data_IF_703535417270
#
_entry.id   IF_703535417270
#
_cell.length_a   1.000
_cell.length_b   1.000
_cell.length_c   1.000
_cell.angle_alpha   90.00
_cell.angle_beta   90.00
_cell.angle_gamma   90.00
#
_symmetry.space_group_name_H-M   'P 1'
#
loop_
_entity.id
_entity.type
_entity.pdbx_description
1 polymer ?
#
# COMPACT_ATOMS: atom_id res chain seq x y z
N UNK A 1 9.44 2.43 16.17
CA UNK A 1 9.52 3.53 15.48
C UNK A 1 8.54 4.39 15.30
N UNK A 2 8.21 5.62 15.32
CA UNK A 2 6.87 6.12 15.14
C UNK A 2 6.32 6.01 13.85
N UNK A 3 6.36 5.45 12.95
CA UNK A 3 5.39 5.12 11.67
C UNK A 3 4.67 3.75 11.69
N UNK A 4 5.02 2.92 12.12
CA UNK A 4 4.70 1.27 12.42
C UNK A 4 3.85 1.17 13.77
N UNK A 5 3.69 2.27 14.46
CA UNK A 5 2.64 2.33 15.85
C UNK A 5 1.35 3.43 15.44
N UNK A 6 1.58 4.71 14.36
CA UNK A 6 0.86 4.78 13.75
C UNK A 6 -0.50 4.29 12.78
N UNK A 7 0.30 2.94 11.96
CA UNK A 7 -0.32 2.77 11.28
C UNK A 7 -1.17 1.61 12.24
N UNK A 8 -0.94 1.05 13.11
CA UNK A 8 -1.36 -0.11 13.78
C UNK A 8 -2.15 0.81 14.34
N UNK A 9 -2.52 1.65 15.43
CA UNK A 9 -3.30 3.02 15.64
C UNK A 9 -4.69 3.37 14.70
N UNK A 10 -4.41 3.33 13.52
CA UNK A 10 -5.02 3.66 12.46
C UNK A 10 -5.85 2.61 11.62
N UNK A 11 -5.32 1.22 11.35
CA UNK A 11 -5.74 -0.03 11.61
C UNK A 11 -6.56 -0.65 12.73
N UNK A 12 -6.54 -0.32 13.54
CA UNK A 12 -7.38 -0.34 14.71
C UNK A 12 -8.04 -0.16 14.79
N UNK A 13 -8.48 1.11 14.70
CA UNK A 13 -9.69 2.46 14.34
C UNK A 13 -10.14 1.81 13.17
N UNK A 14 -10.07 1.56 12.14
CA UNK A 14 -10.50 1.71 10.74
C UNK A 14 -11.35 0.09 11.06
N UNK A 15 -10.73 -0.67 11.61
CA UNK A 15 -11.31 -2.50 12.26
C UNK A 15 -12.32 -2.21 13.41
N UNK A 16 -12.17 -1.33 14.38
CA UNK A 16 -13.26 -0.94 15.05
C UNK A 16 -14.54 -0.33 14.97
N UNK A 17 -14.78 0.16 13.28
CA UNK A 17 -15.53 0.44 12.88
C UNK A 17 -16.58 -0.40 11.64
N UNK A 18 -15.67 -1.61 11.42
CA UNK A 18 -16.57 -2.04 11.09
C UNK A 18 -17.28 -3.48 11.31
N UNK A 19 -18.30 -3.30 10.76
CA UNK A 19 -19.15 -4.30 11.28
C UNK A 19 -19.00 -5.57 10.81
N UNK A 20 -18.50 -6.02 9.64
CA UNK A 20 -18.24 -7.03 9.09
C UNK A 20 -17.33 -8.06 8.86
N UNK A 21 -17.15 -9.39 8.40
CA UNK A 21 -15.59 -10.49 8.74
C UNK A 21 -14.53 -9.59 8.67
N UNK A 22 -13.27 -9.53 8.88
CA UNK A 22 -12.23 -9.14 8.68
C UNK A 22 -11.62 -9.97 7.26
N UNK A 23 -11.64 -10.96 7.18
CA UNK A 23 -11.70 -11.69 5.73
C UNK A 23 -12.33 -10.98 4.71
N UNK A 24 -13.23 -9.81 4.94
CA UNK A 24 -13.96 -9.22 3.79
C UNK A 24 -13.53 -7.48 3.85
N UNK A 25 -12.29 -7.15 4.58
CA UNK A 25 -11.73 -6.04 4.95
C UNK A 25 -10.98 -5.81 4.58
N UNK A 26 -10.68 -5.05 3.46
CA UNK A 26 -9.21 -4.34 2.84
C UNK A 26 -9.04 -2.77 3.32
N UNK A 27 -7.85 -3.12 3.79
CA UNK A 27 -7.13 -1.88 4.41
C UNK A 27 -5.78 -1.51 3.55
N UNK A 28 -5.92 -0.51 2.60
CA UNK A 28 -5.51 0.58 1.85
C UNK A 28 -4.25 2.01 3.15
N UNK A 29 -3.06 1.81 2.64
CA UNK A 29 -2.28 2.49 3.14
C UNK A 29 -1.68 3.04 2.21
N UNK A 30 -1.31 4.77 2.30
CA UNK A 30 -0.70 5.66 1.47
C UNK A 30 0.34 6.80 2.64
N UNK A 31 1.70 7.16 2.16
CA UNK A 31 2.48 7.97 3.55
C UNK A 31 0.99 9.28 3.08
N UNK A 32 1.00 10.35 4.08
CA UNK A 32 0.40 11.60 4.03
C UNK A 32 0.71 12.45 3.04
N UNK A 33 2.38 12.59 2.93
CA UNK A 33 2.82 13.11 1.43
C UNK A 33 3.21 12.91 0.28
N UNK A 34 2.51 11.39 0.02
CA UNK A 34 2.18 11.03 -1.54
C UNK A 34 1.03 10.73 -1.99
N UNK A 35 1.19 11.04 -3.34
CA UNK A 35 -0.28 11.20 -4.19
C UNK A 35 -0.42 9.66 -4.80
N UNK A 36 -1.34 9.17 -4.83
CA UNK A 36 -1.86 7.46 -5.69
C UNK A 36 -2.46 7.78 -6.94
N UNK A 37 -2.32 7.08 -7.90
CA UNK A 37 -3.38 7.29 -8.88
C UNK A 37 -4.73 7.04 -8.88
N UNK A 38 -5.52 7.63 -9.65
CA UNK A 38 -7.43 7.76 -9.40
C UNK A 38 -7.47 5.96 -9.39
N UNK A 39 -7.17 5.22 -10.44
CA UNK A 39 -7.58 4.15 -10.07
C UNK A 39 -6.69 3.27 -8.64
N UNK A 40 -6.29 3.81 -7.93
CA UNK A 40 -5.39 2.73 -7.02
C UNK A 40 -6.23 2.37 -6.18
N UNK A 41 -7.13 2.06 -5.93
CA UNK A 41 -8.26 1.65 -4.63
C UNK A 41 -8.80 0.20 -5.50
N UNK A 42 -9.00 0.56 -7.02
CA UNK A 42 -10.25 -0.31 -7.64
C UNK A 42 -9.28 -1.16 -8.18
N UNK A 43 -7.94 -0.72 -8.41
CA UNK A 43 -6.46 -2.13 -8.89
C UNK A 43 -6.41 -2.73 -7.59
N UNK A 44 -6.65 -2.26 -6.40
CA UNK A 44 -6.43 -3.33 -5.19
C UNK A 44 -7.32 -3.35 -5.08
N UNK A 45 -8.47 -3.31 -5.11
CA UNK A 45 -9.55 -4.42 -5.14
C UNK A 45 -9.74 -5.71 -6.08
N UNK A 46 -9.21 -5.12 -7.17
CA UNK A 46 -9.37 -5.98 -8.51
C UNK A 46 -8.05 -7.28 -8.42
N UNK A 47 -7.28 -6.79 -7.56
CA UNK A 47 -5.90 -7.87 -6.75
C UNK A 47 -6.81 -8.82 -5.98
N UNK A 48 -7.20 -7.70 -4.50
CA UNK A 48 -7.98 -8.56 -4.06
C UNK A 48 -9.00 -9.78 -3.85
N UNK A 49 -9.93 -9.30 -4.98
CA UNK A 49 -10.92 -10.12 -5.97
C UNK A 49 -10.62 -11.16 -6.65
N UNK A 50 -9.13 -11.06 -7.18
CA UNK A 50 -8.37 -12.07 -7.61
C UNK A 50 -7.43 -13.09 -6.62
N UNK A 51 -7.20 -13.48 -5.25
CA UNK A 51 -7.17 -13.57 -4.39
C UNK A 51 -5.55 -13.22 -3.77
N UNK A 52 -5.89 -12.05 -3.97
CA UNK A 52 -4.50 -11.73 -3.52
C UNK A 52 -4.60 -11.25 -1.86
N UNK A 53 -4.21 -11.37 -0.77
CA UNK A 53 -4.08 -11.30 0.60
C UNK A 53 -3.48 -10.12 0.64
N UNK A 54 -2.24 -9.42 0.06
CA UNK A 54 -1.04 -8.53 0.19
C UNK A 54 -1.20 -8.01 -1.09
N UNK A 55 -1.11 -6.65 -1.32
CA UNK A 55 -0.53 -5.99 -2.40
C UNK A 55 0.39 -4.66 -1.82
N UNK A 56 1.75 -5.00 -2.44
CA UNK A 56 2.85 -4.23 -2.05
C UNK A 56 3.40 -3.64 -3.50
N UNK A 57 3.37 -2.21 -3.49
CA UNK A 57 3.84 -1.37 -4.66
C UNK A 57 4.86 -0.47 -4.26
N UNK A 58 5.13 0.15 -5.26
CA UNK A 58 6.01 1.73 -5.21
C UNK A 58 5.22 2.70 -5.47
N UNK A 59 5.66 3.78 -4.92
CA UNK A 59 5.40 5.22 -5.06
C UNK A 59 5.74 5.74 -6.07
N UNK A 60 5.02 6.66 -6.65
CA UNK A 60 5.47 7.54 -8.02
C UNK A 60 5.69 8.85 -7.46
N UNK A 61 7.02 8.97 -6.89
CA UNK A 61 7.46 10.17 -7.08
C UNK A 61 6.66 11.54 -7.82
N UNK A 62 6.81 12.63 -7.54
CA UNK A 62 6.75 13.76 -8.44
C UNK A 62 7.87 14.03 -9.01
N UNK A 63 8.06 13.63 -10.39
CA UNK A 63 8.73 13.65 -11.20
C UNK A 63 9.08 15.04 -11.90
N UNK A 64 8.16 16.56 -11.20
CA UNK A 64 8.70 17.59 -11.64
C UNK A 64 9.75 18.06 -10.01
N UNK A 65 9.86 16.76 -9.35
CA UNK A 65 10.78 17.66 -8.09
C UNK A 65 11.62 16.89 -8.28
N UNK A 66 12.04 16.32 -9.57
CA UNK A 66 13.19 15.25 -9.58
C UNK A 66 14.20 15.81 -10.94
N UNK A 67 15.36 15.90 -10.52
CA UNK A 67 16.53 15.67 -11.66
C UNK A 67 16.69 14.68 -12.75
N UNK A 68 16.85 14.93 -14.26
CA UNK A 68 16.71 14.09 -15.38
C UNK A 68 17.07 12.66 -14.98
N UNK A 69 18.09 12.31 -14.19
CA UNK A 69 19.02 11.28 -14.10
C UNK A 69 18.06 11.05 -12.82
N UNK A 70 17.30 11.45 -11.69
CA UNK A 70 16.61 10.35 -10.96
C UNK A 70 15.56 9.81 -11.15
N UNK A 71 14.76 10.43 -12.55
CA UNK A 71 14.12 10.18 -12.98
C UNK A 71 13.95 8.85 -13.92
N UNK A 72 15.11 9.12 -14.81
CA UNK A 72 15.59 8.02 -15.23
C UNK A 72 15.82 6.28 -14.61
N UNK A 73 16.43 7.00 -12.90
CA UNK A 73 16.79 5.66 -11.96
C UNK A 73 15.52 5.35 -11.56
N UNK A 74 14.67 5.97 -11.66
CA UNK A 74 13.35 5.15 -10.93
C UNK A 74 12.87 5.05 -12.26
N UNK A 75 12.48 5.47 -13.19
CA UNK A 75 11.93 4.65 -14.30
C UNK A 75 12.75 3.33 -14.87
N UNK A 76 13.73 3.03 -15.04
CA UNK A 76 14.52 1.55 -14.99
C UNK A 76 14.36 0.57 -13.86
N UNK A 77 14.18 1.32 -12.23
CA UNK A 77 13.73 0.29 -11.30
C UNK A 77 12.09 -0.09 -11.12
N UNK A 78 11.42 0.41 -11.63
CA UNK A 78 10.00 0.61 -12.09
C UNK A 78 9.59 -0.52 -12.93
N UNK A 79 9.76 -1.57 -13.19
CA UNK A 79 8.97 -2.97 -13.48
C UNK A 79 7.51 -2.92 -13.32
N UNK A 80 6.55 -2.96 -13.79
CA UNK A 80 4.91 -3.31 -12.95
C UNK A 80 4.87 -4.98 -12.95
N UNK A 81 4.54 -5.32 -12.06
CA UNK A 81 4.50 -6.38 -11.56
C UNK A 81 5.62 -7.29 -10.81
N UNK A 82 6.69 -6.72 -10.81
CA UNK A 82 8.07 -7.24 -10.05
C UNK A 82 8.62 -6.09 -8.97
N UNK A 83 8.16 -6.68 -8.02
CA UNK A 83 8.92 -6.07 -6.34
C UNK A 83 10.55 -5.64 -7.14
N UNK A 84 10.83 -4.47 -7.05
CA UNK A 84 11.92 -3.83 -6.87
C UNK A 84 13.30 -4.24 -5.48
N UNK A 85 12.46 -5.13 -4.59
CA UNK A 85 13.29 -5.68 -3.49
C UNK A 85 12.54 -3.95 -2.38
N UNK A 86 12.43 -3.38 -2.91
CA UNK A 86 11.69 -2.20 -1.38
C UNK A 86 10.49 -2.16 -1.16
N UNK A 87 10.15 -2.43 0.06
CA UNK A 87 8.17 -2.84 0.35
C UNK A 87 8.37 -1.19 1.03
N UNK A 88 7.76 -0.23 0.65
CA UNK A 88 7.35 1.03 1.39
C UNK A 88 5.82 1.12 1.67
N UNK A 89 5.70 1.25 2.77
CA UNK A 89 4.74 1.13 3.56
C UNK A 89 3.55 2.23 2.88
N UNK A 90 3.81 3.01 2.03
CA UNK A 90 3.78 4.43 1.54
C UNK A 90 2.04 3.32 0.41
N UNK A 91 2.69 2.22 -0.15
CA UNK A 91 1.41 1.55 -1.33
C UNK A 91 0.93 0.35 -0.78
N UNK A 92 1.04 0.24 0.25
CA UNK A 92 0.53 -1.46 0.53
C UNK A 92 -1.26 -1.54 0.93
N UNK A 93 -1.45 -2.54 0.12
CA UNK A 93 -2.78 -3.38 0.44
C UNK A 93 -2.54 -4.45 1.57
N UNK A 94 -4.04 -4.90 2.24
CA UNK A 94 -3.80 -6.00 3.42
C UNK A 94 -5.13 -6.27 3.70
N UNK A 95 -5.29 -7.49 3.28
CA UNK A 95 -6.47 -8.10 3.74
C UNK A 95 -6.99 -7.84 5.77
N UNK A 96 -7.50 -7.31 6.54
CA UNK A 96 -7.53 -7.54 7.84
C UNK A 96 -7.31 -8.83 8.30
N UNK A 97 -8.08 -9.56 7.94
CA UNK A 97 -7.64 -11.21 8.61
C UNK A 97 -5.90 -11.55 8.53
N UNK A 98 -5.46 -11.02 7.42
CA UNK A 98 -4.08 -11.28 7.01
C UNK A 98 -2.99 -10.55 7.97
N UNK A 99 -3.79 -9.61 8.18
CA UNK A 99 -2.61 -8.49 8.75
C UNK A 99 -2.57 -8.43 10.11
N UNK A 100 -3.96 -8.80 11.01
CA UNK A 100 -3.93 -9.33 12.50
C UNK A 100 -2.72 -11.18 12.38
N UNK A 101 -3.23 -11.71 11.63
CA UNK A 101 -2.74 -13.57 11.69
C UNK A 101 -0.82 -13.00 11.22
N UNK A 102 -0.30 -11.70 10.55
CA UNK A 102 1.37 -11.52 10.63
C UNK A 102 1.30 -11.02 12.35
N UNK A 103 0.77 -10.52 13.01
CA UNK A 103 0.75 -9.82 14.38
C UNK A 103 0.22 -8.24 14.57
N UNK A 104 -0.03 -8.09 13.53
CA UNK A 104 -0.37 -6.32 13.91
C UNK A 104 0.93 -5.22 13.71
#
# INVERSE_FOLDING_TARGET
GRVGAARAQGVDAARAGWDGDDAEHWIACTDADSAVPPAWITSQLELADAGSDVVVGTVRPELEDLSPDQVAAWRATRVPGHANGHVHGANLGVRADAYVAAGG
#
